data_IF_488337568542
#
_entry.id   IF_488337568542
#
_cell.length_a   1.000
_cell.length_b   1.000
_cell.length_c   1.000
_cell.angle_alpha   90.00
_cell.angle_beta   90.00
_cell.angle_gamma   90.00
#
_symmetry.space_group_name_H-M   'P 1'
#
loop_
_entity.id
_entity.type
_entity.pdbx_description
1 polymer ?
#
# COMPACT_ATOMS: atom_id res chain seq x y z
N UNK A 1 22.34 -9.93 0.22
CA UNK A 1 21.06 -9.48 0.33
C UNK A 1 20.64 -8.53 1.24
N UNK A 2 19.31 -7.98 0.40
CA UNK A 2 18.62 -6.93 0.35
C UNK A 2 18.71 -6.77 2.35
N UNK A 3 18.21 -6.08 3.11
CA UNK A 3 18.10 -6.24 4.47
C UNK A 3 16.46 -6.06 4.62
N UNK A 4 16.10 -7.04 5.50
CA UNK A 4 14.65 -6.76 5.11
C UNK A 4 14.10 -5.80 6.19
N UNK A 5 13.10 -4.70 6.10
CA UNK A 5 12.48 -3.64 6.68
C UNK A 5 11.43 -4.36 7.84
N UNK A 6 10.70 -5.41 7.18
CA UNK A 6 9.45 -5.53 7.85
C UNK A 6 9.41 -6.99 7.60
N UNK A 7 9.36 -8.07 8.26
CA UNK A 7 9.11 -9.84 8.59
C UNK A 7 7.73 -9.81 9.63
N UNK A 8 7.29 -10.47 8.86
CA UNK A 8 6.01 -11.08 9.57
C UNK A 8 6.50 -13.08 9.09
N UNK A 9 6.02 -13.47 10.91
CA UNK A 9 6.49 -14.70 11.30
C UNK A 9 5.56 -15.44 11.47
N UNK A 10 4.84 -16.25 11.40
CA UNK A 10 3.78 -17.50 11.44
C UNK A 10 2.46 -16.53 12.25
N UNK A 11 2.07 -15.76 11.51
CA UNK A 11 0.76 -14.43 11.48
C UNK A 11 -0.59 -15.29 11.67
N UNK A 12 -1.17 -15.23 12.76
CA UNK A 12 -2.44 -15.75 12.54
C UNK A 12 -3.88 -14.62 13.35
N UNK A 13 -4.27 -14.30 12.14
CA UNK A 13 -5.22 -12.93 12.81
C UNK A 13 -7.05 -13.80 12.40
N UNK A 14 -7.52 -13.35 13.64
CA UNK A 14 -8.83 -13.65 13.74
C UNK A 14 -9.83 -12.19 13.45
N UNK A 15 -11.23 -12.49 12.69
CA UNK A 15 -11.89 -11.38 12.52
C UNK A 15 -13.46 -12.06 12.95
N UNK A 16 -13.85 -11.80 14.62
CA UNK A 16 -15.10 -12.22 15.08
C UNK A 16 -14.65 -13.69 14.92
N UNK A 17 -15.34 -14.64 14.76
CA UNK A 17 -15.27 -16.13 14.92
C UNK A 17 -14.41 -16.90 13.73
N UNK A 18 -14.29 -16.06 12.26
CA UNK A 18 -13.42 -16.28 11.34
C UNK A 18 -11.79 -16.28 11.24
N UNK A 19 -11.27 -17.16 11.73
CA UNK A 19 -9.86 -17.23 11.02
C UNK A 19 -9.55 -16.84 9.74
N UNK A 20 -8.56 -15.67 9.80
CA UNK A 20 -8.21 -15.25 8.00
C UNK A 20 -6.75 -15.18 7.80
N UNK A 21 -5.66 -15.51 8.81
CA UNK A 21 -4.53 -15.82 8.85
C UNK A 21 -4.15 -16.68 8.91
N UNK A 22 -3.53 -17.47 8.41
CA UNK A 22 -3.48 -19.27 8.70
C UNK A 22 -2.09 -18.93 9.16
N UNK A 23 -1.04 -18.27 9.45
CA UNK A 23 0.30 -18.60 9.83
C UNK A 23 0.88 -17.90 8.30
N UNK A 24 0.74 -16.59 8.47
CA UNK A 24 1.31 -15.51 7.74
C UNK A 24 2.40 -15.91 7.85
N UNK A 25 3.43 -16.01 6.74
CA UNK A 25 5.25 -15.26 6.06
C UNK A 25 5.04 -14.50 5.53
N UNK A 26 5.82 -13.21 5.46
CA UNK A 26 6.27 -12.33 4.96
C UNK A 26 7.56 -11.75 4.57
N UNK A 27 8.58 -11.27 3.79
CA UNK A 27 9.58 -10.70 3.75
C UNK A 27 9.68 -9.30 3.13
N UNK A 28 9.82 -8.25 3.80
CA UNK A 28 9.26 -7.28 2.44
C UNK A 28 11.14 -6.40 2.76
N UNK A 29 11.76 -6.21 1.81
CA UNK A 29 13.15 -5.83 1.52
C UNK A 29 13.21 -4.52 2.12
N UNK A 30 13.98 -3.77 2.13
CA UNK A 30 14.16 -2.00 2.51
C UNK A 30 14.46 -1.57 1.05
N UNK A 31 13.96 -0.57 0.79
CA UNK A 31 13.91 0.52 -0.41
C UNK A 31 13.37 0.30 -1.46
N UNK A 32 12.58 -0.94 -1.41
CA UNK A 32 11.98 -1.49 -2.62
C UNK A 32 10.44 -1.41 -2.65
N UNK A 33 10.12 -2.28 -4.34
CA UNK A 33 8.27 -2.63 -3.78
C UNK A 33 8.06 -3.98 -3.74
N UNK A 34 7.26 -4.25 -2.70
CA UNK A 34 6.96 -5.41 -2.47
C UNK A 34 5.33 -5.47 -3.15
N UNK A 35 4.82 -6.38 -4.14
CA UNK A 35 3.43 -6.76 -4.50
C UNK A 35 3.22 -7.89 -3.54
N UNK A 36 2.01 -7.82 -3.10
CA UNK A 36 1.06 -8.45 -2.06
C UNK A 36 -0.08 -9.52 -3.11
N UNK A 37 -0.67 -9.98 -4.17
CA UNK A 37 -0.96 -10.21 -4.74
C UNK A 37 -1.96 -11.73 -4.08
N UNK A 38 -3.58 -11.66 -4.91
CA UNK A 38 -4.20 -13.17 -4.67
C UNK A 38 -5.73 -12.89 -5.03
N UNK A 39 -6.32 -13.63 -4.59
CA UNK A 39 -7.62 -13.56 -5.26
C UNK A 39 -8.39 -12.71 -3.93
N UNK A 40 -10.03 -12.33 -4.14
CA UNK A 40 -10.30 -11.87 -3.20
C UNK A 40 -10.54 -12.57 -2.22
N UNK A 41 -10.76 -12.28 -0.79
CA UNK A 41 -10.88 -12.92 0.34
C UNK A 41 -9.29 -13.57 0.58
N UNK A 42 -8.39 -13.83 0.02
CA UNK A 42 -7.35 -14.76 0.27
C UNK A 42 -6.49 -13.92 1.61
N UNK A 43 -6.55 -13.09 2.48
CA UNK A 43 -6.18 -12.34 3.61
C UNK A 43 -5.53 -10.83 3.26
N UNK A 44 -5.14 -10.36 1.75
CA UNK A 44 -4.50 -9.44 1.77
C UNK A 44 -5.04 -8.15 2.15
N UNK A 45 -5.70 -7.23 2.59
CA UNK A 45 -6.20 -6.00 3.43
C UNK A 45 -5.71 -7.03 5.01
N UNK A 46 -6.50 -7.76 5.33
CA UNK A 46 -6.03 -8.76 6.67
C UNK A 46 -4.63 -7.87 7.00
N UNK A 47 -3.87 -8.69 6.03
CA UNK A 47 -2.40 -8.56 6.23
C UNK A 47 -1.83 -7.16 6.33
N UNK A 48 -2.42 -6.30 5.40
CA UNK A 48 -1.87 -4.76 6.15
C UNK A 48 -2.45 -4.58 6.83
N UNK A 49 -3.94 -4.50 7.45
CA UNK A 49 -4.78 -4.04 9.02
C UNK A 49 -4.11 -4.56 10.05
N UNK A 50 -3.34 -6.04 10.09
CA UNK A 50 -2.62 -6.61 11.09
C UNK A 50 -1.30 -6.07 11.65
N UNK A 51 -0.48 -5.42 10.32
CA UNK A 51 0.60 -4.45 10.86
C UNK A 51 0.26 -3.21 10.82
N UNK A 52 -0.79 -3.00 10.78
CA UNK A 52 -1.24 -1.65 11.47
C UNK A 52 -1.62 -1.72 13.01
N UNK A 53 -1.92 -2.66 13.24
CA UNK A 53 -2.76 -3.05 14.24
C UNK A 53 -3.87 -2.79 14.60
N UNK A 54 -4.51 -2.41 13.06
CA UNK A 54 -6.50 -2.55 12.91
C UNK A 54 -7.30 -3.54 13.80
N UNK A 55 -6.41 -4.93 12.92
CA UNK A 55 -7.08 -6.14 13.07
C UNK A 55 -5.37 -6.55 14.72
N UNK A 56 -5.84 -7.20 15.77
CA UNK A 56 -4.24 -7.33 16.23
C UNK A 56 -4.46 -9.13 16.18
N UNK A 57 -3.11 -9.40 15.66
CA UNK A 57 -2.94 -10.74 15.65
C UNK A 57 -2.68 -11.37 16.78
N UNK A 58 -3.47 -12.57 16.91
CA UNK A 58 -3.59 -13.66 17.57
C UNK A 58 -2.45 -14.25 18.33
N UNK A 59 -1.64 -14.80 16.81
CA UNK A 59 -0.29 -15.64 17.07
C UNK A 59 0.71 -14.72 16.53
N UNK A 60 2.18 -15.32 16.53
CA UNK A 60 2.84 -15.16 15.30
C UNK A 60 3.90 -13.81 16.08
N UNK A 61 4.72 -12.81 14.66
CA UNK A 61 5.41 -11.98 15.06
C UNK A 61 5.78 -11.09 14.17
N UNK A 62 4.79 -9.80 14.17
CA UNK A 62 5.26 -8.78 13.11
C UNK A 62 6.61 -7.79 13.70
N UNK A 63 7.70 -7.96 12.76
CA UNK A 63 8.70 -7.23 13.34
C UNK A 63 8.75 -5.90 12.30
N UNK A 64 9.36 -4.51 12.38
CA UNK A 64 9.41 -4.07 11.64
C UNK A 64 10.39 -3.08 12.43
N UNK A 65 11.35 -2.46 11.42
CA UNK A 65 12.91 -1.95 11.67
C UNK A 65 13.47 -2.65 12.55
N UNK A 66 13.29 -4.18 13.08
CA UNK A 66 13.90 -4.60 14.08
C UNK A 66 12.97 -4.41 15.95
N UNK A 67 11.88 -3.53 15.34
CA UNK A 67 10.58 -3.47 16.22
C UNK A 67 9.14 -4.43 16.45
N UNK A 68 9.15 -5.26 17.34
CA UNK A 68 8.28 -6.18 17.57
C UNK A 68 6.54 -5.44 17.01
N UNK A 69 5.74 -5.18 16.30
CA UNK A 69 4.72 -4.41 16.03
C UNK A 69 3.31 -4.98 16.91
N UNK A 70 3.50 -6.48 17.19
CA UNK A 70 2.29 -7.11 17.87
C UNK A 70 2.11 -6.46 18.82
N UNK A 71 0.64 -6.42 19.74
CA UNK A 71 0.28 -5.86 20.60
C UNK A 71 0.16 -4.00 20.83
N UNK A 72 1.23 -3.60 19.84
CA UNK A 72 1.34 -2.48 19.45
C UNK A 72 -0.26 -1.61 19.60
N UNK A 73 -0.62 -0.63 19.94
CA UNK A 73 -2.05 0.46 19.27
C UNK A 73 -1.24 0.77 17.72
N UNK A 74 -2.69 0.95 17.38
CA UNK A 74 -2.28 1.80 15.71
C UNK A 74 -1.73 3.09 15.75
N UNK A 75 -1.91 3.58 16.84
CA UNK A 75 -1.27 5.50 16.85
C UNK A 75 0.49 5.16 17.17
N UNK A 76 1.05 4.04 17.65
CA UNK A 76 1.89 3.83 17.92
C UNK A 76 2.98 3.31 17.17
N UNK A 77 2.14 2.48 16.33
CA UNK A 77 2.69 1.82 14.82
C UNK A 77 3.15 2.76 13.63
N UNK A 78 2.20 3.74 14.24
CA UNK A 78 1.99 5.30 12.81
C UNK A 78 2.82 6.01 13.19
N UNK A 79 3.58 6.02 14.48
CA UNK A 79 4.81 6.84 15.17
C UNK A 79 6.45 6.79 14.74
N UNK A 80 6.39 4.90 14.09
CA UNK A 80 7.28 4.79 13.58
C UNK A 80 7.51 5.12 12.10
N UNK A 81 7.28 5.43 11.81
CA UNK A 81 6.83 5.93 10.11
C UNK A 81 6.38 4.89 9.12
N UNK A 82 5.54 4.40 9.71
CA UNK A 82 4.49 3.93 8.91
C UNK A 82 3.35 4.74 8.49
N UNK A 83 3.02 4.61 7.09
CA UNK A 83 1.93 4.71 6.36
C UNK A 83 0.69 3.81 5.75
N UNK A 84 -0.46 3.92 5.23
CA UNK A 84 -1.80 3.39 5.60
C UNK A 84 -2.52 4.14 4.46
N UNK A 85 -2.40 3.46 3.37
CA UNK A 85 -3.50 4.21 2.32
C UNK A 85 -4.95 3.19 2.24
N UNK A 86 -5.52 2.99 2.73
CA UNK A 86 -6.80 1.79 3.14
C UNK A 86 -7.70 1.91 1.35
N UNK A 87 -7.88 0.94 1.30
CA UNK A 87 -8.91 0.36 0.14
C UNK A 87 -10.38 1.89 -0.13
N UNK A 88 -10.75 1.66 0.67
CA UNK A 88 -11.67 2.79 1.00
C UNK A 88 -10.88 4.64 0.70
N UNK A 89 -9.78 4.55 0.33
CA UNK A 89 -8.87 5.99 0.65
C UNK A 89 -9.28 6.75 1.93
N UNK A 90 -10.08 6.31 2.87
CA UNK A 90 -9.84 6.94 3.85
C UNK A 90 -9.85 9.19 3.78
N UNK A 91 -10.41 9.10 2.63
CA UNK A 91 -10.65 10.64 2.67
C UNK A 91 -11.49 11.32 3.78
N UNK A 92 -10.78 12.79 4.17
CA UNK A 92 -12.39 13.48 4.70
C UNK A 92 -12.93 14.29 4.14
N UNK A 93 -14.18 13.77 3.70
CA UNK A 93 -14.89 14.56 2.26
C UNK A 93 -15.50 15.70 2.87
N UNK A 94 -15.77 16.15 3.81
CA UNK A 94 -16.44 17.31 3.92
C UNK A 94 -14.75 18.35 4.17
N UNK A 95 -13.83 17.93 4.52
CA UNK A 95 -12.59 18.92 4.35
C UNK A 95 -11.72 19.33 3.00
N UNK A 96 -11.17 20.45 3.34
CA UNK A 96 -10.81 20.36 1.34
C UNK A 96 -9.61 19.73 1.35
N UNK A 97 -9.04 19.53 -0.27
CA UNK A 97 -7.45 18.75 -0.06
C UNK A 97 -6.42 19.44 0.73
N UNK A 98 -6.75 20.25 0.81
CA UNK A 98 -5.22 21.73 1.83
C UNK A 98 -5.68 20.94 3.12
N UNK A 99 -6.89 21.09 3.85
CA UNK A 99 -7.15 20.46 5.29
C UNK A 99 -7.19 18.43 5.35
N UNK A 100 -7.09 18.00 4.32
CA UNK A 100 -6.85 16.47 4.40
C UNK A 100 -5.47 16.49 4.63
N UNK A 101 -4.40 17.17 3.60
CA UNK A 101 -3.14 17.15 4.23
C UNK A 101 -3.09 17.37 4.93
N UNK A 102 -3.11 18.78 5.65
CA UNK A 102 -2.45 19.14 7.12
C UNK A 102 -2.78 18.46 8.21
N UNK A 103 -3.57 17.71 7.59
CA UNK A 103 -4.55 15.94 9.10
C UNK A 103 -3.44 15.20 8.88
N UNK A 104 -2.59 14.73 7.75
CA UNK A 104 -2.25 13.81 7.53
C UNK A 104 -0.77 14.15 8.20
N UNK A 105 0.06 15.54 8.04
CA UNK A 105 0.90 15.89 8.21
C UNK A 105 0.96 16.01 10.06
N UNK A 106 1.86 15.08 10.57
CA UNK A 106 1.68 14.78 11.96
C UNK A 106 1.94 16.19 12.80
N UNK A 107 3.25 17.26 12.28
CA UNK A 107 3.55 18.69 12.91
C UNK A 107 2.48 20.04 12.78
N UNK A 108 2.33 19.50 11.66
CA UNK A 108 1.58 20.71 10.89
C UNK A 108 0.05 21.07 11.97
N UNK A 109 -0.45 22.43 11.94
CA UNK A 109 -1.43 22.99 12.24
C UNK A 109 -1.88 23.58 10.83
N UNK A 110 -1.02 24.07 9.92
CA UNK A 110 -1.34 24.68 8.51
C UNK A 110 -0.65 24.52 7.72
N UNK A 111 -1.13 24.45 6.13
CA UNK A 111 -0.61 24.21 5.12
C UNK A 111 0.74 24.84 5.13
N UNK A 112 1.11 26.06 5.44
CA UNK A 112 2.42 26.77 5.53
C UNK A 112 3.67 25.65 6.48
N UNK A 113 3.01 24.91 7.37
CA UNK A 113 3.60 24.01 8.18
C UNK A 113 4.31 22.53 7.57
N UNK A 114 3.70 22.74 6.06
CA UNK A 114 4.40 21.78 5.50
C UNK A 114 5.18 21.90 4.47
N UNK A 115 6.78 21.34 4.74
CA UNK A 115 7.87 21.70 4.01
C UNK A 115 7.43 21.44 2.86
N UNK A 116 7.62 22.67 1.85
CA UNK A 116 7.48 23.41 0.61
C UNK A 116 7.83 22.79 -0.08
N UNK A 117 9.15 21.99 -0.69
CA UNK A 117 9.58 20.88 -1.44
C UNK A 117 9.02 19.79 -2.06
N UNK A 118 8.39 19.28 -0.42
CA UNK A 118 7.47 17.88 -0.73
C UNK A 118 6.42 18.48 -0.84
N UNK A 119 5.43 19.49 -0.86
CA UNK A 119 4.19 20.08 -1.22
C UNK A 119 4.36 20.05 -2.92
N UNK A 120 5.58 20.76 -3.93
CA UNK A 120 5.76 21.31 -5.13
C UNK A 120 5.93 19.72 -5.56
N UNK A 121 7.08 18.78 -4.84
CA UNK A 121 6.83 17.56 -5.44
C UNK A 121 5.53 16.73 -5.66
N UNK A 122 4.68 16.67 -4.81
CA UNK A 122 3.23 16.05 -4.73
C UNK A 122 2.51 16.45 -5.60
N UNK A 123 2.72 18.25 -5.83
CA UNK A 123 1.65 18.63 -6.87
C UNK A 123 2.13 18.65 -8.21
N UNK A 124 3.57 17.83 -8.23
CA UNK A 124 4.08 17.62 -9.84
C UNK A 124 3.92 16.01 -9.98
N UNK A 125 3.42 15.31 -9.00
CA UNK A 125 2.99 14.22 -8.92
C UNK A 125 1.37 13.39 -9.12
N UNK A 126 0.94 14.86 -8.95
CA UNK A 126 -0.44 15.00 -8.58
C UNK A 126 -1.43 16.40 -8.75
N UNK A 127 -1.18 16.86 -10.32
CA UNK A 127 -1.50 18.37 -10.32
C UNK A 127 -3.04 18.73 -10.02
N UNK A 128 -3.95 17.58 -9.86
CA UNK A 128 -5.49 17.63 -9.54
C UNK A 128 -5.46 17.99 -8.03
N UNK A 129 -4.36 17.79 -7.37
CA UNK A 129 -4.56 17.77 -5.81
C UNK A 129 -4.05 19.18 -5.79
N UNK A 130 -3.10 20.01 -6.52
CA UNK A 130 -2.64 21.60 -6.34
C UNK A 130 -4.15 22.59 -7.38
N UNK A 131 -4.38 22.01 -8.19
CA UNK A 131 -6.15 22.59 -9.12
C UNK A 131 -6.72 22.36 -7.72
N UNK A 132 -7.37 21.63 -7.18
CA UNK A 132 -8.70 21.61 -6.30
C UNK A 132 -8.22 22.11 -4.79
N UNK A 133 -7.25 22.29 -4.34
CA UNK A 133 -6.41 22.69 -3.33
C UNK A 133 -7.22 23.22 -1.99
N UNK A 134 -8.23 24.14 -2.90
CA UNK A 134 -9.48 25.03 -1.35
C UNK A 134 -10.64 24.01 -2.01
N UNK A 135 -10.60 23.00 -2.68
CA UNK A 135 -12.23 22.09 -3.07
C UNK A 135 -12.44 20.66 -1.79
N UNK A 136 -13.41 20.91 -1.88
CA UNK A 136 -14.34 19.87 -0.82
C UNK A 136 -13.65 18.68 -1.59
N UNK A 137 -12.84 17.93 -0.55
CA UNK A 137 -12.59 16.56 -1.11
C UNK A 137 -13.67 15.55 -1.36
N UNK A 138 -14.59 15.64 -1.28
CA UNK A 138 -15.96 14.60 -1.55
C UNK A 138 -16.11 15.06 -3.24
N UNK A 139 -16.10 16.23 -3.57
CA UNK A 139 -16.48 16.46 -4.72
C UNK A 139 -15.43 16.48 -6.07
N UNK A 140 -13.99 15.68 -5.52
CA UNK A 140 -13.07 14.96 -6.68
C UNK A 140 -13.66 13.63 -7.03
N UNK A 141 -13.39 13.43 -8.25
CA UNK A 141 -13.73 11.84 -8.51
C UNK A 141 -13.04 10.93 -8.20
N UNK A 142 -13.10 9.55 -8.29
CA UNK A 142 -12.58 8.64 -7.83
C UNK A 142 -11.41 8.50 -7.99
N UNK A 143 -10.74 8.40 -8.80
CA UNK A 143 -9.36 8.86 -9.15
C UNK A 143 -8.54 10.07 -8.89
N UNK A 144 -8.97 11.03 -8.59
CA UNK A 144 -8.62 12.19 -8.04
C UNK A 144 -8.84 11.68 -6.44
N UNK A 145 -9.52 11.16 -5.77
CA UNK A 145 -9.93 10.81 -4.29
C UNK A 145 -8.65 9.99 -4.02
N UNK A 146 -8.31 8.98 -4.92
CA UNK A 146 -6.90 8.09 -4.52
C UNK A 146 -5.86 8.42 -4.50
N UNK A 147 -5.74 9.91 -5.97
CA UNK A 147 -4.63 10.40 -5.51
C UNK A 147 -4.54 11.26 -4.42
N UNK A 148 -5.43 11.69 -3.92
CA UNK A 148 -5.37 12.47 -2.54
C UNK A 148 -4.88 11.53 -1.43
N UNK A 149 -5.49 10.26 -1.40
CA UNK A 149 -5.14 9.16 -0.33
C UNK A 149 -3.64 8.67 0.00
N UNK A 150 -3.02 8.90 -1.31
CA UNK A 150 -1.50 8.24 -1.78
C UNK A 150 -0.72 9.96 -1.42
N UNK A 151 -1.29 11.28 -1.84
CA UNK A 151 -0.68 12.22 -1.43
C UNK A 151 -0.45 12.38 0.57
N UNK A 152 -1.82 12.34 1.05
CA UNK A 152 -1.78 12.11 2.77
C UNK A 152 -0.51 10.93 3.22
N UNK A 153 -0.57 9.82 2.37
CA UNK A 153 0.53 9.05 2.91
C UNK A 153 2.34 9.28 2.88
N UNK A 154 2.59 10.54 1.56
CA UNK A 154 3.55 10.93 1.10
C UNK A 154 3.95 12.31 1.87
N UNK A 155 2.86 12.95 2.21
CA UNK A 155 3.73 14.43 3.05
C UNK A 155 4.39 14.57 3.88
N UNK A 156 4.61 13.42 4.58
CA UNK A 156 5.96 13.36 5.24
C UNK A 156 6.75 12.44 4.74
N UNK A 157 7.75 12.16 5.11
CA UNK A 157 8.68 11.13 4.59
C UNK A 157 8.43 10.23 5.47
N UNK A 158 8.41 8.60 5.07
CA UNK A 158 7.74 7.57 5.62
C UNK A 158 8.77 6.43 5.44
N UNK A 159 9.08 5.55 6.29
CA UNK A 159 10.40 4.43 6.11
C UNK A 159 9.06 3.44 4.98
N UNK A 160 8.24 2.92 5.57
CA UNK A 160 6.95 2.00 4.95
C UNK A 160 5.96 2.49 4.52
N UNK A 161 5.49 2.28 3.99
CA UNK A 161 4.22 2.53 3.05
C UNK A 161 3.42 1.39 2.25
N UNK A 162 2.11 0.86 3.46
CA UNK A 162 1.50 0.26 3.05
C UNK A 162 -0.01 0.26 2.09
N UNK A 163 -0.47 -0.33 0.97
CA UNK A 163 -1.12 0.35 -0.22
C UNK A 163 -2.14 -0.62 -0.14
N UNK A 164 -2.99 -0.53 -0.34
CA UNK A 164 -4.63 -1.50 -0.39
C UNK A 164 -4.97 -0.96 -1.69
N UNK A 165 -5.02 -1.55 -2.60
CA UNK A 165 -5.84 -2.02 -3.89
C UNK A 165 -5.36 -0.45 -4.68
N UNK A 166 -4.65 0.09 -5.02
CA UNK A 166 -5.07 1.57 -5.17
C UNK A 166 -5.50 1.53 -6.52
N UNK A 167 -5.02 0.70 -7.79
CA UNK A 167 -5.89 0.99 -9.32
C UNK A 167 -7.03 0.34 -9.00
N UNK A 168 -8.43 -0.42 -8.26
CA UNK A 168 -9.55 -1.03 -7.98
C UNK A 168 -10.52 0.51 -8.69
N UNK A 169 -11.45 0.35 -9.93
CA UNK A 169 -12.34 0.89 -10.32
C UNK A 169 -12.10 2.20 -10.84
N UNK A 170 -10.34 2.51 -10.98
CA UNK A 170 -9.91 3.51 -12.05
C UNK A 170 -9.68 2.95 -13.37
N UNK A 171 -10.08 4.59 -13.89
CA UNK A 171 -10.24 4.54 -15.54
C UNK A 171 -8.01 4.31 -16.12
N UNK A 172 -8.31 3.76 -17.58
CA UNK A 172 -6.43 3.43 -17.58
C UNK A 172 -6.03 4.36 -17.60
N UNK A 173 -6.09 5.77 -17.91
CA UNK A 173 -5.13 6.66 -17.65
C UNK A 173 -4.71 7.36 -16.62
N UNK A 174 -5.60 7.22 -15.33
CA UNK A 174 -5.34 7.16 -14.04
C UNK A 174 -4.66 6.51 -13.82
N UNK A 175 -4.85 4.92 -13.47
CA UNK A 175 -3.84 3.31 -13.34
C UNK A 175 -2.38 3.90 -14.37
N UNK A 176 -2.16 4.56 -15.44
CA UNK A 176 -0.83 5.46 -15.86
C UNK A 176 -0.41 6.21 -14.77
N UNK A 177 -1.37 7.23 -14.53
CA UNK A 177 -0.50 8.32 -13.59
C UNK A 177 -0.12 7.98 -11.93
N UNK A 178 -1.04 6.62 -11.45
CA UNK A 178 -0.65 6.18 -10.33
C UNK A 178 0.97 5.43 -10.65
N UNK A 179 0.99 4.63 -11.70
CA UNK A 179 2.24 3.94 -12.31
C UNK A 179 3.17 4.94 -12.01
N UNK A 180 3.23 6.14 -12.48
CA UNK A 180 4.66 7.42 -12.43
C UNK A 180 4.37 7.99 -11.29
N UNK A 181 3.80 7.92 -10.22
CA UNK A 181 3.98 8.60 -9.61
C UNK A 181 4.59 7.27 -8.05
N UNK A 182 4.01 6.16 -8.78
CA UNK A 182 5.01 5.04 -7.95
C UNK A 182 6.25 4.85 -8.06
N UNK A 183 6.43 4.58 -9.28
CA UNK A 183 7.53 4.41 -9.78
C UNK A 183 8.92 6.18 -9.68
N UNK A 184 8.57 7.11 -8.86
CA UNK A 184 8.79 8.18 -8.88
C UNK A 184 9.18 7.73 -6.91
N UNK A 185 8.03 7.28 -6.63
CA UNK A 185 8.13 6.96 -5.23
C UNK A 185 9.20 6.02 -4.56
N UNK A 186 9.05 5.26 -5.80
CA UNK A 186 10.54 3.85 -5.61
C UNK A 186 11.76 4.65 -5.53
N UNK A 187 12.12 5.72 -6.17
CA UNK A 187 13.42 6.86 -6.36
C UNK A 187 13.92 7.55 -5.06
N UNK A 188 13.20 7.07 -3.82
CA UNK A 188 12.96 8.16 -2.43
C UNK A 188 13.87 6.08 -1.65
N UNK A 189 14.04 6.63 -0.37
CA UNK A 189 14.34 6.17 0.23
C UNK A 189 13.26 4.97 1.10
N UNK A 190 11.68 5.18 0.71
CA UNK A 190 10.30 4.66 0.85
C UNK A 190 10.37 3.42 0.47
N UNK A 191 10.33 2.35 1.42
CA UNK A 191 9.78 1.15 1.32
C UNK A 191 8.18 1.01 1.03
N UNK A 192 8.06 -0.23 -0.04
CA UNK A 192 6.66 -0.30 -0.47
C UNK A 192 6.03 -1.55 -0.16
N UNK A 193 5.13 -1.54 0.26
CA UNK A 193 4.17 -3.20 0.28
C UNK A 193 2.84 -2.52 -0.26
N UNK A 194 2.54 -3.00 -1.47
CA UNK A 194 1.42 -2.71 -2.17
C UNK A 194 0.46 -4.15 -2.48
N UNK A 195 -0.86 -3.40 -1.83
CA UNK A 195 -2.31 -4.79 -2.21
C UNK A 195 -2.33 -5.02 -3.74
N UNK A 196 -2.64 -5.81 -4.31
CA UNK A 196 -3.19 -5.55 -5.85
C UNK A 196 -3.41 -7.13 -6.23
N UNK A 197 -4.96 -6.80 -7.06
CA UNK A 197 -5.32 -7.79 -7.96
C UNK A 197 -5.29 -8.00 -9.52
N UNK A 198 -4.95 -6.63 -9.88
CA UNK A 198 -4.07 -5.99 -11.51
C UNK A 198 -3.13 -6.67 -11.45
N UNK A 199 -2.63 -7.66 -12.06
CA UNK A 199 -1.32 -8.10 -12.28
C UNK A 199 -0.45 -7.40 -13.04
N UNK A 200 -1.52 -6.39 -14.30
CA UNK A 200 -0.88 -5.59 -15.05
C UNK A 200 -0.50 -4.72 -14.44
N UNK A 201 -0.76 -3.79 -13.78
CA UNK A 201 -0.24 -2.64 -12.70
C UNK A 201 0.80 -3.29 -11.88
N UNK A 202 0.42 -4.20 -10.86
CA UNK A 202 1.64 -4.95 -10.42
C UNK A 202 3.11 -4.70 -10.60
N UNK A 203 3.04 -5.95 -11.87
CA UNK A 203 4.40 -6.19 -13.12
C UNK A 203 5.18 -5.50 -13.50
N UNK A 204 4.02 -3.87 -13.65
CA UNK A 204 5.45 -2.05 -14.21
C UNK A 204 5.78 -2.08 -13.08
N UNK A 205 5.21 -2.58 -11.79
CA UNK A 205 5.84 -1.89 -10.31
C UNK A 205 6.45 -2.56 -9.55
N UNK A 206 6.54 -3.61 -9.37
CA UNK A 206 7.21 -4.39 -8.04
C UNK A 206 8.57 -5.02 -8.40
N UNK A 207 8.86 -4.99 -7.52
CA UNK A 207 10.53 -6.15 -7.54
C UNK A 207 10.45 -7.12 -6.73
N UNK A 208 9.94 -7.27 -5.72
CA UNK A 208 9.50 -8.67 -5.34
C UNK A 208 8.17 -8.68 -5.29
N UNK A 209 7.54 -10.35 -5.12
CA UNK A 209 6.31 -10.56 -5.48
C UNK A 209 6.08 -11.45 -4.06
N UNK A 210 5.05 -11.62 -3.20
CA UNK A 210 4.20 -12.60 -2.61
C UNK A 210 3.05 -12.88 -3.14
N UNK A 211 2.48 -14.33 -3.03
CA UNK A 211 0.98 -14.39 -3.86
C UNK A 211 0.84 -15.04 -2.34
N UNK A 212 -0.75 -14.56 -2.01
CA UNK A 212 -1.40 -14.82 -0.83
C UNK A 212 -2.73 -16.13 -0.89
N UNK A 213 -2.81 -16.75 -0.61
CA UNK A 213 -3.85 -17.78 -1.00
C UNK A 213 -4.70 -18.26 0.47
N UNK A 214 -5.40 -18.58 0.57
CA UNK A 214 -6.08 -18.87 2.26
C UNK A 214 -5.55 -18.49 3.78
N UNK A 215 -5.16 -17.35 3.60
CA UNK A 215 -4.45 -16.62 4.99
C UNK A 215 -2.86 -16.92 4.75
N UNK A 216 -2.26 -17.46 3.84
CA UNK A 216 -0.67 -17.89 3.30
C UNK A 216 -0.13 -17.46 2.25
N UNK A 217 0.91 -17.03 2.38
CA UNK A 217 2.13 -16.86 1.17
C UNK A 217 2.66 -18.31 0.72
N UNK A 218 2.16 -18.44 -0.45
CA UNK A 218 2.30 -19.69 -1.20
C UNK A 218 3.32 -19.57 -2.21
N UNK A 219 3.38 -18.34 -2.36
CA UNK A 219 4.77 -18.43 -3.34
C UNK A 219 5.30 -16.83 -3.39
N UNK A 220 6.65 -16.60 -3.13
CA UNK A 220 7.38 -15.68 -2.54
C UNK A 220 8.85 -15.30 -3.94
N UNK A 221 9.40 -14.23 -4.71
CA UNK A 221 10.01 -14.24 -5.00
C UNK A 221 10.46 -12.73 -5.81
N UNK A 222 11.44 -12.84 -7.12
CA UNK A 222 11.42 -11.82 -8.27
C UNK A 222 10.05 -11.49 -9.00
N UNK A 223 9.38 -10.45 -8.61
CA UNK A 223 8.67 -10.03 -9.85
C UNK A 223 9.17 -10.14 -11.43
N UNK A 224 9.86 -9.95 -11.36
CA UNK A 224 10.22 -10.19 -12.85
C UNK A 224 10.14 -11.86 -13.32
N UNK A 225 10.48 -12.78 -12.54
CA UNK A 225 10.14 -14.32 -12.56
C UNK A 225 8.74 -14.51 -13.00
N UNK A 226 8.02 -14.14 -11.64
CA UNK A 226 6.80 -14.28 -11.64
C UNK A 226 6.15 -13.76 -13.14
N UNK A 227 6.73 -12.55 -13.72
CA UNK A 227 6.13 -11.88 -15.24
C UNK A 227 6.32 -12.83 -16.34
N UNK A 228 7.53 -13.53 -16.05
CA UNK A 228 8.25 -14.31 -17.40
C UNK A 228 7.20 -15.82 -17.39
N UNK A 229 6.84 -16.08 -16.37
CA UNK A 229 6.18 -17.65 -16.48
C UNK A 229 4.74 -17.50 -16.26
N UNK A 230 3.85 -17.91 -17.43
CA UNK A 230 2.58 -17.65 -17.25
C UNK A 230 1.78 -18.79 -16.97
N UNK A 231 2.60 -20.02 -16.83
CA UNK A 231 1.88 -21.18 -16.33
C UNK A 231 1.98 -21.04 -14.73
N UNK A 232 3.53 -20.69 -13.95
CA UNK A 232 3.26 -20.07 -12.42
C UNK A 232 1.99 -18.93 -12.48
N UNK A 233 1.60 -18.11 -13.38
CA UNK A 233 0.76 -16.84 -12.99
C UNK A 233 -0.83 -17.78 -13.25
N UNK A 234 -0.89 -18.52 -13.65
CA UNK A 234 -2.19 -19.03 -14.45
C UNK A 234 -2.62 -19.70 -12.76
N UNK A 235 -1.67 -20.55 -12.49
CA UNK A 235 -1.79 -21.46 -11.25
C UNK A 235 -1.80 -20.73 -9.99
N UNK A 236 -0.95 -19.57 -9.87
CA UNK A 236 -1.19 -19.13 -8.99
C UNK A 236 -2.19 -17.92 -8.71
N UNK A 237 -2.49 -17.50 -9.25
CA UNK A 237 -3.49 -15.91 -10.25
C UNK A 237 -4.66 -16.13 -10.75
N UNK A 238 -4.76 -17.60 -11.02
CA UNK A 238 -6.20 -17.81 -11.88
C UNK A 238 -6.33 -17.05 -12.90
N UNK A 239 -5.29 -16.65 -13.69
CA UNK A 239 -5.11 -15.67 -15.08
C UNK A 239 -4.82 -16.77 -16.16
N UNK A 240 -6.29 -16.82 -16.98
CA UNK A 240 -6.35 -17.62 -18.21
C UNK A 240 -5.20 -17.41 -18.86
N UNK A 241 -5.12 -18.09 -19.64
CA UNK A 241 -3.73 -18.29 -21.40
C UNK A 241 -4.93 -18.02 -21.88
N UNK A 242 -5.61 -16.55 -22.02
CA UNK A 242 -6.33 -16.47 -22.72
C UNK A 242 -5.56 -15.43 -24.27
N UNK A 243 -5.23 -16.21 -24.87
CA UNK A 243 -4.99 -16.02 -26.46
C UNK A 243 -4.44 -14.66 -26.94
N UNK A 244 -3.53 -14.04 -26.98
CA UNK A 244 -3.19 -13.05 -28.02
C UNK A 244 -4.05 -13.38 -29.21
N UNK A 245 -5.16 -13.11 -29.74
CA UNK A 245 -5.61 -12.28 -31.33
C UNK A 245 -6.40 -11.33 -31.29
#
# INVERSE_FOLDING_TARGET
MSEILLKLSGVHTHIGAYHILHGMDLEVPRGGLTMLLGRNGAGKTTTLRSIMGLWQASAGSIVFDGIELRGKSTPDIARLDIAYVPENMGIFADLTVRENLVLAARRARTADDIDRKRLDWIFSLFPAIEKFWLHPAGKLSGGQKQMLAVARAIVEPRKLILVDEPSKGLAPAIIANMITAFRELKQTDTTILLVEQNFNFARQLGDTVAVVDDGRVVHAGAMQELAADEALQSRLLGLSLASHQ
#
